data_IF_839280203016
#
_entry.id   IF_839280203016
#
_cell.length_a   1.000
_cell.length_b   1.000
_cell.length_c   1.000
_cell.angle_alpha   90.00
_cell.angle_beta   90.00
_cell.angle_gamma   90.00
#
_symmetry.space_group_name_H-M   'P 1'
#
loop_
_entity.id
_entity.type
_entity.pdbx_description
1 polymer ?
#
# COMPACT_ATOMS: atom_id res chain seq x y z
N UNK A 1 5.78 -18.70 51.27
CA UNK A 1 4.46 -18.50 50.89
C UNK A 1 4.72 -16.65 50.08
N UNK A 2 4.30 -16.80 48.47
CA UNK A 2 4.57 -15.40 48.46
C UNK A 2 5.69 -15.05 47.16
N UNK A 3 5.27 -16.12 46.11
CA UNK A 3 6.60 -15.89 45.15
C UNK A 3 5.31 -16.14 43.08
N UNK A 4 3.98 -16.64 43.43
CA UNK A 4 3.56 -17.29 42.53
C UNK A 4 2.76 -16.46 42.01
N UNK A 5 2.77 -15.35 42.78
CA UNK A 5 1.39 -14.38 42.55
C UNK A 5 1.77 -13.05 41.66
N UNK A 6 3.17 -13.19 41.13
CA UNK A 6 3.60 -12.09 40.06
C UNK A 6 3.33 -12.86 38.68
N UNK A 7 3.69 -13.77 38.67
CA UNK A 7 3.33 -14.72 37.32
C UNK A 7 2.11 -14.55 36.92
N UNK A 8 1.01 -15.00 37.47
CA UNK A 8 0.02 -15.02 37.46
C UNK A 8 -1.00 -13.66 36.47
N UNK A 9 -0.39 -12.58 36.92
CA UNK A 9 -0.87 -10.78 36.18
C UNK A 9 0.03 -10.84 35.09
N UNK A 10 1.10 -11.23 34.88
CA UNK A 10 1.83 -10.69 33.75
C UNK A 10 1.20 -11.61 32.62
N UNK A 11 0.52 -12.57 32.77
CA UNK A 11 0.26 -13.60 31.65
C UNK A 11 -1.23 -12.90 31.31
N UNK A 12 -1.61 -11.93 32.07
CA UNK A 12 -3.21 -11.65 32.35
C UNK A 12 -3.58 -10.03 31.19
N UNK A 13 -1.99 -9.31 31.75
CA UNK A 13 -1.84 -8.23 30.79
C UNK A 13 -1.42 -8.45 29.19
N UNK A 14 -1.03 -9.75 28.63
CA UNK A 14 -0.42 -9.86 27.33
C UNK A 14 -1.52 -10.30 26.69
N UNK A 15 -2.41 -10.72 27.05
CA UNK A 15 -3.77 -11.38 26.62
C UNK A 15 -5.08 -10.10 26.35
N UNK A 16 -4.39 -9.00 26.51
CA UNK A 16 -5.49 -7.99 26.59
C UNK A 16 -4.52 -6.67 25.63
N UNK A 17 -3.64 -6.73 25.17
CA UNK A 17 -3.10 -6.15 23.84
C UNK A 17 -3.88 -6.76 22.68
N UNK A 18 -4.98 -5.30 22.45
CA UNK A 18 -5.53 -5.34 20.87
C UNK A 18 -4.62 -5.96 19.79
N UNK A 19 -4.73 -6.93 19.00
CA UNK A 19 -3.66 -7.03 18.14
C UNK A 19 -4.08 -6.49 16.83
N UNK A 20 -3.29 -5.22 16.68
CA UNK A 20 -3.36 -4.60 16.04
C UNK A 20 -3.10 -4.83 14.34
N UNK A 21 -4.54 -4.96 13.45
CA UNK A 21 -4.51 -5.41 12.26
C UNK A 21 -3.58 -4.59 11.46
N UNK A 22 -1.94 -4.91 10.83
CA UNK A 22 -1.52 -4.32 10.21
C UNK A 22 -2.25 -4.06 8.33
N UNK A 23 -1.89 -2.59 8.04
CA UNK A 23 -2.85 -2.50 6.94
C UNK A 23 -1.43 -3.31 5.87
N UNK A 24 -2.15 -3.78 5.08
CA UNK A 24 -1.65 -4.45 4.26
C UNK A 24 -1.97 -3.78 2.74
N UNK A 25 -0.80 -3.35 2.03
CA UNK A 25 -0.73 -2.40 0.60
C UNK A 25 0.28 -3.23 -0.15
N UNK A 26 -0.20 -3.04 -1.59
CA UNK A 26 -0.15 -3.45 -2.98
C UNK A 26 -0.35 -4.90 -2.73
N UNK A 27 -1.38 -5.51 -2.23
CA UNK A 27 -1.24 -6.52 -2.23
C UNK A 27 -1.95 -7.44 -3.34
N UNK A 28 -2.47 -6.93 -3.97
CA UNK A 28 -2.94 -7.12 -5.80
C UNK A 28 -2.70 -5.75 -6.18
N UNK A 29 -2.35 -6.70 -7.59
CA UNK A 29 -1.81 -5.95 -8.65
C UNK A 29 -3.46 -6.48 -9.63
N UNK A 30 -4.21 -5.12 -9.91
CA UNK A 30 -4.99 -5.11 -11.08
C UNK A 30 -4.67 -4.96 -12.29
N UNK A 31 -4.65 -5.40 -13.18
CA UNK A 31 -3.48 -4.92 -14.66
C UNK A 31 -4.58 -4.26 -15.55
N UNK A 32 -4.72 -3.44 -16.30
CA UNK A 32 -5.00 -2.48 -17.31
C UNK A 32 -3.95 -2.75 -18.77
N UNK A 33 -4.42 -3.60 -19.21
CA UNK A 33 -3.19 -4.07 -20.72
C UNK A 33 -3.66 -3.03 -21.68
N UNK A 34 -2.72 -2.43 -22.27
CA UNK A 34 -2.35 -1.78 -24.01
C UNK A 34 -3.34 -2.97 -24.79
N UNK A 35 -3.82 -2.45 -26.07
CA UNK A 35 -4.13 -3.31 -27.26
C UNK A 35 -3.50 -4.48 -27.63
N UNK A 36 -2.27 -3.76 -27.78
CA UNK A 36 -0.94 -4.30 -28.40
C UNK A 36 -0.37 -5.59 -27.09
N UNK A 37 -0.88 -5.54 -26.01
CA UNK A 37 -0.27 -5.62 -24.58
C UNK A 37 1.26 -5.65 -24.31
N UNK A 38 1.57 -4.88 -24.82
CA UNK A 38 3.39 -3.88 -24.66
C UNK A 38 3.58 -3.08 -23.76
N UNK A 39 2.20 -2.86 -22.82
CA UNK A 39 2.15 -1.87 -21.19
C UNK A 39 1.09 -2.81 -20.90
N UNK A 40 1.14 -2.58 -19.83
CA UNK A 40 -0.10 -2.55 -18.98
C UNK A 40 0.41 -1.55 -17.64
N UNK A 41 -0.34 -1.07 -17.03
CA UNK A 41 0.04 0.25 -16.14
C UNK A 41 -1.61 -0.73 -14.83
N UNK A 42 -1.39 -0.43 -13.58
CA UNK A 42 -1.94 -0.72 -12.28
C UNK A 42 -1.90 0.41 -11.25
N UNK A 43 -3.38 0.50 -10.45
CA UNK A 43 -3.14 1.37 -9.17
C UNK A 43 -2.85 0.75 -7.77
N UNK A 44 -2.02 1.52 -7.54
CA UNK A 44 -1.54 0.93 -6.04
C UNK A 44 -2.61 1.84 -4.73
N UNK A 45 -3.00 1.65 -4.05
CA UNK A 45 -3.52 2.02 -2.94
C UNK A 45 -2.40 2.33 -1.68
N UNK A 46 -2.55 3.78 -1.14
CA UNK A 46 -1.26 3.58 -0.06
C UNK A 46 -1.97 4.13 0.79
N UNK A 47 -1.05 4.26 2.61
CA UNK A 47 -1.51 4.98 3.48
C UNK A 47 -2.05 6.47 3.44
N UNK A 48 -3.21 6.85 3.99
CA UNK A 48 -3.64 8.28 4.16
C UNK A 48 -4.52 8.39 2.81
N UNK A 49 -4.69 7.70 1.63
CA UNK A 49 -5.34 7.51 1.01
C UNK A 49 -4.81 7.96 -0.02
N UNK A 50 -3.31 7.67 0.26
CA UNK A 50 -2.84 8.15 -1.43
C UNK A 50 -2.66 7.02 -2.03
N UNK A 51 -2.39 7.57 -3.86
CA UNK A 51 -2.81 6.44 -4.44
C UNK A 51 -1.28 6.89 -5.38
N UNK A 52 -0.56 5.41 -6.40
CA UNK A 52 0.67 5.61 -7.02
C UNK A 52 -0.15 5.43 -8.12
N UNK A 53 -0.02 5.20 -9.53
CA UNK A 53 0.14 4.70 -10.43
C UNK A 53 1.04 4.32 -11.18
N UNK A 54 1.21 2.91 -11.63
CA UNK A 54 2.46 2.37 -11.86
C UNK A 54 2.65 2.31 -13.61
N UNK A 55 3.36 2.20 -13.98
CA UNK A 55 3.43 1.32 -15.56
C UNK A 55 4.33 0.93 -16.16
N UNK A 56 4.52 -0.18 -16.66
CA UNK A 56 5.13 -1.40 -17.16
C UNK A 56 5.49 -1.53 -18.87
N UNK A 57 6.79 -1.18 -19.11
CA UNK A 57 6.91 -1.32 -20.65
C UNK A 57 7.07 -3.16 -20.48
N UNK A 58 6.19 -4.02 -21.04
CA UNK A 58 6.51 -5.16 -20.90
C UNK A 58 7.99 -5.70 -22.13
N UNK A 59 8.07 -5.21 -23.16
CA UNK A 59 9.11 -5.05 -23.72
C UNK A 59 10.42 -4.57 -23.20
N UNK A 60 10.42 -3.91 -22.74
CA UNK A 60 11.73 -3.19 -22.09
C UNK A 60 12.09 -3.83 -20.75
N UNK A 61 10.89 -4.22 -20.22
CA UNK A 61 11.05 -4.85 -18.69
C UNK A 61 11.27 -3.73 -17.40
N UNK A 62 10.86 -2.31 -18.01
CA UNK A 62 10.54 -1.45 -16.83
C UNK A 62 9.24 -1.25 -16.08
N UNK A 63 9.45 -0.96 -14.95
CA UNK A 63 8.36 -0.33 -14.62
C UNK A 63 9.14 0.89 -13.79
N UNK A 64 8.04 1.97 -13.63
CA UNK A 64 8.34 3.31 -13.38
C UNK A 64 6.69 3.79 -12.47
N UNK A 65 6.91 4.55 -12.51
CA UNK A 65 5.52 6.03 -12.41
C UNK A 65 4.67 6.24 -13.59
N UNK A 66 3.98 6.04 -13.92
CA UNK A 66 3.24 6.54 -14.69
C UNK A 66 3.49 8.04 -14.68
N UNK A 67 3.01 8.76 -13.95
CA UNK A 67 3.41 10.32 -14.12
C UNK A 67 3.68 10.77 -12.73
N UNK A 68 4.38 12.19 -12.64
CA UNK A 68 4.13 12.87 -11.28
C UNK A 68 3.40 13.49 -11.30
N UNK A 69 2.82 13.31 -9.49
CA UNK A 69 1.55 13.23 -9.06
C UNK A 69 1.09 14.55 -8.89
N UNK A 70 1.91 15.20 -7.92
CA UNK A 70 2.28 16.49 -7.74
C UNK A 70 1.86 17.62 -9.19
N UNK A 71 2.66 17.18 -9.94
CA UNK A 71 2.84 18.15 -11.20
C UNK A 71 1.51 17.95 -11.87
N UNK A 72 1.13 16.92 -12.37
CA UNK A 72 -0.40 16.59 -12.73
C UNK A 72 -1.89 16.99 -11.87
N UNK A 73 -1.82 16.87 -10.47
CA UNK A 73 -2.40 17.33 -9.66
C UNK A 73 -2.39 19.29 -9.45
N UNK A 74 -1.46 20.23 -9.61
CA UNK A 74 -1.11 21.29 -9.97
C UNK A 74 -1.73 21.55 -11.48
N UNK A 75 -1.04 21.00 -12.29
CA UNK A 75 -1.77 21.53 -13.82
C UNK A 75 -3.21 21.51 -14.18
N UNK A 76 -3.41 20.27 -13.60
CA UNK A 76 -5.64 20.25 -13.25
C UNK A 76 -6.18 21.03 -12.62
N UNK A 77 -5.45 21.55 -11.44
CA UNK A 77 -6.14 22.80 -10.45
C UNK A 77 -6.34 24.04 -11.56
N UNK A 78 -5.08 24.33 -12.41
CA UNK A 78 -4.77 25.82 -12.88
C UNK A 78 -5.68 25.63 -14.34
N UNK A 79 -6.19 24.17 -14.58
CA UNK A 79 -6.88 24.51 -16.38
C UNK A 79 -8.98 24.64 -15.72
N UNK A 80 -9.19 23.81 -14.72
CA UNK A 80 -10.09 23.69 -13.91
C UNK A 80 -11.10 24.90 -13.55
#
# INVERSE_FOLDING_TARGET
>A
MRIQSVCAIVTLVLGLLPVTYANVYKARINPNWSPDGSYMWYRNNLPEGEREFILIDLQKGLRERAFDHDKLAATLQKEG
#
